data_IF_311140863512
#
_entry.id   IF_311140863512
#
_cell.length_a   1.000
_cell.length_b   1.000
_cell.length_c   1.000
_cell.angle_alpha   90.00
_cell.angle_beta   90.00
_cell.angle_gamma   90.00
#
_symmetry.space_group_name_H-M   'P 1'
#
loop_
_entity.id
_entity.type
_entity.pdbx_description
1 polymer ?
#
# COMPACT_ATOMS: atom_id res chain seq x y z
N UNK A 1 2.87 15.10 -20.87
CA UNK A 1 2.94 13.53 -20.89
C UNK A 1 1.88 13.49 -19.20
N UNK A 2 1.35 12.54 -19.14
CA UNK A 2 1.05 12.33 -17.32
C UNK A 2 2.17 11.75 -16.68
N UNK A 3 1.37 12.59 -15.12
CA UNK A 3 2.69 12.13 -13.88
C UNK A 3 2.15 10.73 -13.54
N UNK A 4 3.39 10.05 -13.25
CA UNK A 4 3.20 8.54 -13.25
C UNK A 4 3.33 8.93 -11.52
N UNK A 5 2.17 7.86 -11.09
CA UNK A 5 1.62 7.95 -9.39
C UNK A 5 1.66 6.04 -9.16
N UNK A 6 2.20 6.00 -8.08
CA UNK A 6 2.14 4.63 -8.18
C UNK A 6 0.44 3.90 -7.17
N UNK A 7 0.36 2.85 -7.23
CA UNK A 7 -1.31 2.59 -6.89
C UNK A 7 -0.72 1.56 -6.36
N UNK A 8 -1.56 1.36 -5.01
CA UNK A 8 -1.37 -0.70 -5.05
C UNK A 8 -2.53 -1.07 -5.74
N UNK A 9 -1.66 -2.60 -6.46
CA UNK A 9 -1.73 -3.16 -7.27
C UNK A 9 -3.57 -3.91 -6.60
N UNK A 10 -3.81 -3.81 -5.45
CA UNK A 10 -4.99 -4.65 -5.63
C UNK A 10 -6.37 -3.65 -5.33
N UNK A 11 -5.82 -2.09 -5.53
CA UNK A 11 -6.92 -1.19 -5.67
C UNK A 11 -7.64 -1.25 -7.14
N UNK A 12 -6.50 -1.62 -8.21
CA UNK A 12 -6.65 -1.83 -9.76
C UNK A 12 -6.99 -2.82 -9.98
N UNK A 13 -7.85 -4.12 -9.07
CA UNK A 13 -8.08 -4.83 -9.58
C UNK A 13 -7.29 -6.73 -9.56
N UNK A 14 -5.79 -6.41 -9.18
CA UNK A 14 -5.16 -7.51 -9.31
C UNK A 14 -5.15 -8.35 -8.35
N UNK A 15 -5.67 -9.61 -8.37
CA UNK A 15 -5.67 -10.53 -7.14
C UNK A 15 -4.42 -10.62 -6.40
N UNK A 16 -3.46 -9.24 -5.23
CA UNK A 16 -2.50 -10.18 -4.98
C UNK A 16 -2.75 -9.95 -3.28
N UNK A 17 -4.18 -9.19 -2.52
CA UNK A 17 -4.82 -9.27 -0.94
C UNK A 17 -4.51 -10.52 -1.05
N UNK A 18 -3.77 -10.47 0.57
CA UNK A 18 -3.79 -12.00 1.27
C UNK A 18 -4.27 -12.95 0.97
N UNK A 19 -6.00 -12.61 0.94
CA UNK A 19 -6.89 -14.02 0.73
C UNK A 19 -6.54 -13.83 -0.75
N UNK A 20 -6.13 -13.72 -1.59
CA UNK A 20 -6.02 -13.77 -3.56
C UNK A 20 -7.48 -13.15 -3.94
N UNK A 21 -7.85 -12.25 -3.24
CA UNK A 21 -8.94 -11.38 -3.54
C UNK A 21 -8.51 -10.05 -4.60
N UNK A 22 -9.25 -8.66 -4.36
CA UNK A 22 -8.61 -7.53 -4.64
C UNK A 22 -9.64 -6.50 -3.72
N UNK A 23 -9.03 -5.17 -4.34
CA UNK A 23 -9.92 -4.17 -3.43
C UNK A 23 -10.22 -3.33 -5.24
N UNK A 24 -10.79 -3.45 -6.11
CA UNK A 24 -11.02 -2.86 -7.10
C UNK A 24 -11.49 -1.90 -6.77
N UNK A 25 -11.46 -0.29 -6.76
CA UNK A 25 -12.46 1.21 -7.15
C UNK A 25 -13.58 0.80 -7.28
N UNK A 26 -14.46 1.78 -7.18
CA UNK A 26 -15.97 1.85 -7.40
C UNK A 26 -15.35 2.05 -9.17
N UNK A 27 -16.76 1.65 -9.44
CA UNK A 27 -16.70 1.90 -10.81
C UNK A 27 -16.48 3.29 -11.55
N UNK A 28 -15.86 3.10 -12.67
CA UNK A 28 -15.15 4.17 -13.51
C UNK A 28 -13.83 4.54 -13.13
N UNK A 29 -14.11 4.88 -11.56
CA UNK A 29 -12.76 5.64 -10.85
C UNK A 29 -11.49 4.91 -11.66
N UNK A 30 -11.10 3.81 -11.66
CA UNK A 30 -9.86 3.47 -12.52
C UNK A 30 -9.50 4.42 -13.89
N UNK A 31 -10.55 4.16 -14.17
CA UNK A 31 -10.60 4.52 -15.76
C UNK A 31 -10.35 6.23 -15.76
N UNK A 32 -10.84 6.69 -15.14
CA UNK A 32 -10.61 8.14 -14.55
C UNK A 32 -9.37 8.80 -14.27
N UNK A 33 -8.58 7.96 -13.18
CA UNK A 33 -7.43 8.16 -12.57
C UNK A 33 -6.17 8.19 -13.66
N UNK A 34 -6.53 6.76 -14.65
CA UNK A 34 -5.60 6.77 -15.82
C UNK A 34 -5.42 7.50 -17.17
N UNK A 35 -6.62 8.03 -17.03
CA UNK A 35 -6.68 9.32 -18.29
C UNK A 35 -5.93 10.54 -17.47
N UNK A 36 -6.00 10.60 -16.25
CA UNK A 36 -4.88 11.57 -16.04
C UNK A 36 -3.62 11.47 -15.46
N UNK A 37 -3.23 9.93 -14.74
CA UNK A 37 -2.10 9.81 -14.74
C UNK A 37 -1.62 8.31 -14.88
N UNK A 38 -0.66 8.24 -15.15
CA UNK A 38 0.52 6.57 -15.58
C UNK A 38 0.66 6.34 -14.44
N UNK A 39 -0.46 5.43 -14.13
CA UNK A 39 -0.38 4.71 -13.23
C UNK A 39 0.59 3.17 -13.30
N UNK A 40 1.49 3.14 -11.66
CA UNK A 40 2.70 2.25 -11.84
C UNK A 40 2.07 1.43 -10.20
N UNK A 41 1.76 0.08 -10.98
CA UNK A 41 0.68 -1.04 -9.87
C UNK A 41 2.17 -1.51 -8.78
N UNK A 42 1.88 -1.76 -7.86
CA UNK A 42 3.04 -2.05 -6.57
C UNK A 42 2.07 -2.74 -5.65
N UNK A 43 2.71 -3.83 -5.14
CA UNK A 43 2.04 -4.44 -4.22
C UNK A 43 3.23 -4.91 -2.79
N UNK A 44 3.68 -4.19 -2.08
CA UNK A 44 4.59 -4.29 -1.04
C UNK A 44 4.92 -5.69 -0.25
N UNK A 45 4.17 -6.48 -0.34
CA UNK A 45 4.12 -7.34 0.36
C UNK A 45 4.53 -8.77 -0.40
N UNK A 46 3.60 -8.55 -1.97
CA UNK A 46 4.37 -9.42 -2.76
C UNK A 46 5.44 -9.39 -2.93
N UNK A 47 6.36 -7.89 -2.87
CA UNK A 47 7.33 -7.83 -3.23
C UNK A 47 8.45 -7.84 -2.48
N UNK A 48 8.26 -8.20 -1.60
CA UNK A 48 8.25 -8.03 -0.16
C UNK A 48 8.56 -9.83 -0.26
N UNK A 49 8.20 -10.64 -1.21
CA UNK A 49 8.58 -12.49 -1.13
C UNK A 49 7.33 -13.20 -0.71
N UNK A 50 6.17 -12.38 -0.20
CA UNK A 50 5.25 -13.05 0.64
C UNK A 50 4.46 -13.54 -0.56
N UNK A 51 4.03 -15.16 -0.55
CA UNK A 51 3.03 -15.84 -0.77
C UNK A 51 1.44 -14.92 -1.27
N UNK A 52 0.90 -15.46 -2.22
CA UNK A 52 -0.49 -14.81 -2.05
C UNK A 52 -1.51 -16.28 -2.65
N UNK A 53 -2.79 -16.80 -1.57
CA UNK A 53 -2.77 -15.99 -0.51
C UNK A 53 -1.78 -16.13 0.57
N UNK A 54 -1.87 -15.62 1.73
CA UNK A 54 -1.09 -15.65 2.85
C UNK A 54 -1.67 -15.58 3.90
N UNK A 55 -0.76 -15.57 5.52
CA UNK A 55 -1.70 -14.75 6.43
C UNK A 55 -1.97 -13.41 6.52
N UNK A 56 -3.04 -12.96 7.01
CA UNK A 56 -3.26 -11.34 7.44
C UNK A 56 -2.12 -11.24 8.27
N UNK A 57 -1.30 -10.12 8.27
CA UNK A 57 -0.39 -9.17 9.29
C UNK A 57 -1.01 -8.29 9.78
N UNK A 58 -0.52 -7.59 10.69
CA UNK A 58 -0.59 -6.44 11.37
C UNK A 58 0.61 -5.57 11.94
N UNK A 59 0.93 -4.41 12.58
CA UNK A 59 1.69 -4.10 12.90
C UNK A 59 1.23 -3.96 14.61
N UNK A 60 2.65 -4.93 15.34
CA UNK A 60 2.28 -4.99 16.97
C UNK A 60 3.95 -4.62 17.24
N UNK A 61 3.82 -3.29 18.13
CA UNK A 61 5.09 -2.75 19.03
C UNK A 61 6.30 -2.76 17.84
N UNK A 62 5.64 -1.91 16.76
CA UNK A 62 7.09 -1.52 15.91
C UNK A 62 7.45 -3.06 14.90
N UNK A 63 6.74 -4.05 14.97
CA UNK A 63 7.27 -4.98 14.34
C UNK A 63 5.75 -5.45 13.25
N UNK A 64 5.79 -6.42 12.38
CA UNK A 64 4.96 -7.07 11.33
C UNK A 64 5.07 -8.23 11.80
N UNK A 65 3.31 -8.51 12.32
CA UNK A 65 3.09 -10.06 12.79
C UNK A 65 2.07 -10.85 11.74
N UNK A 66 1.88 -12.15 11.95
CA UNK A 66 0.82 -12.50 10.88
C UNK A 66 0.31 -12.82 12.27
N UNK A 67 -1.35 -13.80 11.89
CA UNK A 67 -2.24 -14.14 13.07
C UNK A 67 -1.77 -15.22 13.67
N UNK A 68 -0.71 -15.97 13.24
CA UNK A 68 0.01 -16.98 13.95
C UNK A 68 1.38 -16.72 14.22
N UNK A 69 1.49 -15.51 14.81
CA UNK A 69 3.13 -14.98 15.56
C UNK A 69 3.76 -14.75 14.93
N UNK A 70 4.16 -15.07 13.51
CA UNK A 70 5.45 -15.27 12.55
C UNK A 70 5.73 -13.28 12.46
N UNK A 71 6.84 -13.38 12.88
CA UNK A 71 7.39 -11.55 12.36
C UNK A 71 7.90 -11.84 11.00
N UNK A 72 7.48 -10.87 9.92
CA UNK A 72 7.46 -10.91 8.60
C UNK A 72 8.08 -9.42 8.38
N UNK A 73 9.02 -8.85 9.66
CA UNK A 73 9.08 -7.57 9.20
C UNK A 73 9.83 -7.08 8.46
N UNK A 74 10.52 -8.24 8.06
CA UNK A 74 12.36 -8.05 7.15
C UNK A 74 11.60 -7.95 5.74
N UNK A 75 10.43 -8.96 5.48
CA UNK A 75 9.50 -8.94 4.05
C UNK A 75 8.92 -7.88 3.86
N UNK A 76 7.64 -7.22 4.83
CA UNK A 76 7.55 -5.92 4.67
C UNK A 76 8.28 -4.71 4.08
N UNK A 77 9.91 -4.50 4.91
CA UNK A 77 10.71 -3.62 4.44
C UNK A 77 11.13 -3.99 3.26
N UNK A 78 11.56 -4.64 3.20
CA UNK A 78 12.40 -5.67 1.37
C UNK A 78 11.11 -4.82 0.48
N UNK A 79 10.29 -5.45 0.91
CA UNK A 79 9.11 -4.85 -0.46
C UNK A 79 8.64 -3.54 -0.69
N UNK A 80 8.89 -2.73 1.23
CA UNK A 80 8.70 -1.42 0.76
C UNK A 80 10.03 -0.48 0.39
N UNK A 81 11.16 -1.26 0.29
CA UNK A 81 11.95 0.02 -0.57
C UNK A 81 12.40 -0.62 -2.04
N UNK A 82 12.01 -1.38 -2.34
CA UNK A 82 11.52 -2.24 -3.15
C UNK A 82 10.44 -0.91 -4.67
N UNK A 83 9.46 -0.57 -3.61
CA UNK A 83 8.56 0.40 -4.27
C UNK A 83 9.20 2.23 -4.18
N UNK A 84 9.78 2.25 -2.94
CA UNK A 84 10.57 3.21 -3.23
C UNK A 84 11.22 4.03 -4.68
N UNK A 85 12.38 2.54 -4.76
CA UNK A 85 13.10 2.07 -5.77
C UNK A 85 12.21 2.24 -7.09
N UNK A 86 11.43 1.63 -7.19
CA UNK A 86 10.29 2.01 -8.57
C UNK A 86 9.96 3.59 -8.50
N UNK A 87 9.57 4.11 -7.52
CA UNK A 87 9.26 5.44 -7.39
C UNK A 87 10.35 6.41 -8.07
N UNK A 88 11.08 6.46 -7.31
CA UNK A 88 12.64 7.29 -7.57
C UNK A 88 12.76 7.33 -9.17
N UNK A 89 13.31 5.87 -9.44
CA UNK A 89 13.15 5.34 -11.15
C UNK A 89 12.37 5.99 -11.85
N UNK A 90 11.29 6.48 -11.14
CA UNK A 90 9.90 6.61 -12.47
C UNK A 90 9.70 8.06 -11.87
N UNK A 91 10.26 8.72 -11.20
CA UNK A 91 10.07 9.75 -10.57
C UNK A 91 8.29 10.71 -10.08
N UNK A 92 7.86 9.27 -9.42
CA UNK A 92 6.43 9.78 -8.78
C UNK A 92 7.04 10.28 -7.42
N UNK A 93 6.21 11.36 -7.09
CA UNK A 93 5.48 12.10 -6.23
C UNK A 93 5.02 11.72 -5.51
N UNK A 94 3.25 11.18 -5.65
CA UNK A 94 2.71 10.73 -5.21
C UNK A 94 1.98 9.47 -5.58
N UNK A 95 1.70 8.42 -4.21
CA UNK A 95 1.15 7.14 -4.78
C UNK A 95 -0.30 7.26 -3.85
N UNK A 96 -1.29 6.59 -4.27
CA UNK A 96 -2.31 5.89 -3.94
C UNK A 96 -2.29 4.27 -3.22
N UNK A 97 -2.70 4.66 -2.46
CA UNK A 97 -2.40 3.24 -1.47
C UNK A 97 -3.53 2.85 -0.44
N UNK A 98 -3.62 1.22 -0.23
CA UNK A 98 -5.13 0.61 -0.03
C UNK A 98 -5.37 0.66 1.92
N UNK A 99 -5.86 1.77 2.06
CA UNK A 99 -6.23 2.01 3.58
C UNK A 99 -5.95 0.82 4.21
N UNK A 100 -5.26 1.45 5.92
CA UNK A 100 -5.66 0.44 7.25
C UNK A 100 -4.30 -0.81 6.87
N UNK A 101 -4.13 -0.77 5.65
CA UNK A 101 -2.82 -2.42 6.01
C UNK A 101 -1.18 -1.88 6.65
N UNK A 102 -1.08 -2.85 7.09
CA UNK A 102 0.43 -3.18 7.70
C UNK A 102 1.74 -2.63 6.80
N UNK A 103 1.23 -2.80 5.25
CA UNK A 103 2.00 -1.82 4.76
C UNK A 103 1.81 -0.66 3.72
N UNK A 104 0.55 -0.55 3.45
CA UNK A 104 0.35 0.80 2.43
C UNK A 104 -0.60 1.74 3.27
N UNK A 105 -1.09 1.22 4.79
CA UNK A 105 -2.00 2.35 5.21
C UNK A 105 -0.99 3.17 5.41
N UNK A 106 -2.09 4.31 5.60
CA UNK A 106 -1.54 5.83 5.58
C UNK A 106 -2.54 6.62 7.00
N UNK A 107 -1.86 6.81 8.32
CA UNK A 107 -3.39 7.57 9.47
C UNK A 107 -3.47 6.75 10.28
N UNK A 108 -3.89 5.54 9.77
CA UNK A 108 -4.28 4.62 10.47
C UNK A 108 -4.44 2.66 10.17
N UNK A 109 -3.89 2.67 11.15
CA UNK A 109 -3.30 1.05 10.75
C UNK A 109 -4.17 0.03 12.03
N UNK A 110 -4.41 -1.16 11.46
CA UNK A 110 -5.08 -2.37 12.27
C UNK A 110 -3.68 -2.11 13.80
N UNK A 111 -4.06 -2.65 14.90
CA UNK A 111 -3.14 -2.40 16.07
C UNK A 111 -2.40 -3.83 16.05
N UNK A 112 -2.55 -4.51 15.84
CA UNK A 112 -2.00 -6.16 16.11
C UNK A 112 -2.12 -6.95 16.53
N UNK A 113 -3.95 -6.91 17.37
CA UNK A 113 -5.26 -7.53 17.87
C UNK A 113 -5.51 -9.04 17.08
N UNK A 114 -5.64 -8.28 15.81
CA UNK A 114 -6.53 -8.81 14.78
C UNK A 114 -8.22 -8.90 15.20
N UNK A 115 -8.57 -7.83 15.98
CA UNK A 115 -9.94 -7.34 15.79
C UNK A 115 -10.75 -6.23 15.59
N UNK A 116 -9.46 -5.87 14.16
CA UNK A 116 -10.09 -4.46 13.33
C UNK A 116 -9.90 -3.36 14.13
N UNK A 117 -9.23 -3.28 15.09
CA UNK A 117 -8.94 -2.36 16.26
C UNK A 117 -8.10 -1.39 15.17
N UNK A 118 -8.68 0.06 14.79
CA UNK A 118 -7.52 0.80 14.70
C UNK A 118 -6.83 1.90 15.25
N UNK A 119 -5.60 2.05 15.09
CA UNK A 119 -4.75 3.22 15.83
C UNK A 119 -4.39 4.31 14.71
N UNK A 120 -3.69 5.48 15.39
CA UNK A 120 -2.91 6.27 14.43
C UNK A 120 -1.36 5.09 14.46
N UNK A 121 -1.21 5.70 13.11
CA UNK A 121 0.47 5.16 12.28
C UNK A 121 0.09 5.05 10.83
N UNK A 122 1.39 4.74 10.46
CA UNK A 122 1.46 3.86 9.05
C UNK A 122 2.46 2.86 8.66
N UNK A 123 1.67 2.20 7.39
CA UNK A 123 2.14 1.30 7.41
C UNK A 123 4.01 1.07 6.82
N UNK A 124 4.14 0.46 6.55
CA UNK A 124 5.81 0.22 6.54
C UNK A 124 6.00 0.68 4.89
N UNK A 125 5.60 0.75 3.80
CA UNK A 125 5.70 1.21 3.02
C UNK A 125 5.25 2.84 2.85
N UNK A 126 3.74 2.88 3.66
CA UNK A 126 3.59 4.15 3.52
C UNK A 126 4.10 5.33 4.32
N UNK A 127 5.13 5.25 5.38
CA UNK A 127 6.19 5.76 5.83
C UNK A 127 7.31 5.96 5.39
N UNK A 128 7.84 4.85 4.44
CA UNK A 128 8.90 4.87 3.72
C UNK A 128 8.82 5.81 3.10
N UNK A 129 7.66 5.68 2.33
CA UNK A 129 8.12 6.97 1.03
C UNK A 129 7.06 8.35 1.66
N UNK A 130 6.17 8.57 2.55
CA UNK A 130 6.42 9.57 3.27
C UNK A 130 7.54 10.24 3.62
N UNK A 131 8.24 9.78 4.12
CA UNK A 131 9.92 9.63 4.63
C UNK A 131 10.63 10.32 3.15
N UNK A 132 10.50 9.99 2.46
CA UNK A 132 11.24 10.45 0.81
C UNK A 132 10.27 11.51 -0.04
N UNK A 133 9.27 12.20 0.92
CA UNK A 133 8.72 13.30 0.26
C UNK A 133 7.39 12.88 -0.97
N UNK A 134 7.61 11.46 -0.84
CA UNK A 134 6.24 10.92 -1.41
C UNK A 134 4.46 11.58 -0.97
N UNK A 135 3.78 12.24 -1.70
CA UNK A 135 2.41 12.17 -0.96
C UNK A 135 1.90 11.02 -1.18
N UNK A 136 1.42 10.24 -0.11
CA UNK A 136 0.51 9.43 0.30
C UNK A 136 -0.56 9.39 0.26
N UNK A 137 -2.39 9.09 -0.64
CA UNK A 137 -3.34 9.25 -0.46
C UNK A 137 -3.30 8.16 -0.78
N UNK A 138 -4.77 8.16 0.44
CA UNK A 138 -5.69 6.11 0.20
C UNK A 138 -6.89 6.21 -0.68
N UNK A 139 -7.56 5.32 -0.47
CA UNK A 139 -8.52 5.13 -2.06
C UNK A 139 -9.48 6.35 -1.58
N UNK A 140 -9.98 6.73 -0.57
CA UNK A 140 -10.64 7.66 0.16
C UNK A 140 -10.26 9.00 0.01
N UNK A 141 -9.12 9.50 -1.10
CA UNK A 141 -8.41 10.92 -0.65
C UNK A 141 -8.52 10.73 -1.87
N UNK A 142 -8.87 10.24 -2.99
CA UNK A 142 -8.12 10.21 -4.64
C UNK A 142 -8.78 11.82 -5.09
N UNK A 143 -10.31 12.21 -4.49
CA UNK A 143 -10.37 13.95 -5.04
C UNK A 143 -9.15 14.49 -5.01
N UNK A 144 -8.12 14.43 -4.33
CA UNK A 144 -7.20 15.30 -3.32
C UNK A 144 -6.19 15.58 -4.36
N UNK A 145 -6.28 14.35 -5.58
CA UNK A 145 -4.73 13.75 -5.89
C UNK A 145 -4.29 15.34 -7.51
N UNK A 146 -5.09 16.08 -7.15
CA UNK A 146 -5.20 17.52 -8.36
C UNK A 146 -4.74 18.13 -7.54
N UNK A 147 -4.80 18.52 -6.07
CA UNK A 147 -4.94 19.65 -5.09
C UNK A 147 -3.41 20.24 -5.09
#
# INVERSE_FOLDING_TARGET
MREKVLISACLAGINCKFNGENNLLGSGILDEISKKYHLLFICPEVFGGLSTPREPAEMKDGLVVTKTAKDVSENFKFGAEICLKIAKLNGCKKAILKARSPSCGSGQIYDGSFSKRLILGDGVAAKLLKENEILVFNEDEIGRLDA
#
